data_IF_018493327230
#
_entry.id   IF_018493327230
#
_cell.length_a   1.000
_cell.length_b   1.000
_cell.length_c   1.000
_cell.angle_alpha   90.00
_cell.angle_beta   90.00
_cell.angle_gamma   90.00
#
_symmetry.space_group_name_H-M   'P 1'
#
loop_
_entity.id
_entity.type
_entity.pdbx_description
1 polymer ?
#
# COMPACT_ATOMS: atom_id res chain seq x y z
N UNK A 1 -3.29 -16.39 14.57
CA UNK A 1 -3.77 -15.32 14.38
C UNK A 1 -2.72 -14.25 14.47
N UNK A 2 -2.83 -13.19 13.65
CA UNK A 2 -1.98 -12.12 14.02
C UNK A 2 -2.39 -11.12 14.18
N UNK A 3 -1.72 -10.29 15.16
CA UNK A 3 -2.33 -9.51 15.68
C UNK A 3 -1.90 -8.23 14.92
N UNK A 4 -3.61 -7.21 14.85
CA UNK A 4 -3.42 -6.41 14.09
C UNK A 4 -3.88 -5.35 14.76
N UNK A 5 -3.30 -3.64 14.01
CA UNK A 5 -4.16 -2.38 14.73
C UNK A 5 -4.00 -1.50 13.69
N UNK A 6 -4.79 -0.61 13.24
CA UNK A 6 -4.96 0.64 13.05
C UNK A 6 -4.40 2.14 13.68
N UNK A 7 -3.15 2.42 12.90
CA UNK A 7 -2.46 3.77 13.89
C UNK A 7 -2.98 4.93 13.09
N UNK A 8 -3.56 5.95 13.76
CA UNK A 8 -3.67 7.29 12.95
C UNK A 8 -2.64 8.36 12.94
N UNK A 9 -2.03 8.98 12.12
CA UNK A 9 -1.61 9.48 11.94
C UNK A 9 -1.65 11.34 11.18
N UNK A 10 -1.45 12.41 11.93
CA UNK A 10 -1.65 13.73 10.91
C UNK A 10 -1.70 13.66 9.52
N UNK A 11 -0.64 13.66 9.20
CA UNK A 11 0.03 13.30 7.99
C UNK A 11 0.65 11.79 7.28
N UNK A 12 0.64 11.85 6.22
CA UNK A 12 0.81 10.51 5.41
C UNK A 12 2.29 9.84 5.94
N UNK A 13 2.58 9.12 6.48
CA UNK A 13 3.53 8.13 6.49
C UNK A 13 3.74 7.18 5.81
N UNK A 14 4.86 7.24 4.87
CA UNK A 14 5.25 6.22 4.14
C UNK A 14 6.06 4.45 4.93
N UNK A 15 5.55 3.72 3.75
CA UNK A 15 6.02 2.76 4.75
C UNK A 15 7.09 2.17 3.83
N UNK A 16 7.60 0.89 4.47
CA UNK A 16 8.51 0.17 3.28
C UNK A 16 8.41 -0.10 2.06
N UNK A 17 7.24 0.14 1.75
CA UNK A 17 6.66 -0.43 0.30
C UNK A 17 6.24 0.65 -0.21
N UNK A 18 5.60 1.69 0.28
CA UNK A 18 4.91 3.00 -0.93
C UNK A 18 5.74 3.63 -1.95
N UNK A 19 6.93 3.40 -2.03
CA UNK A 19 8.21 3.32 -3.42
C UNK A 19 7.73 2.46 -4.34
N UNK A 20 7.40 1.08 -3.65
CA UNK A 20 7.32 -0.11 -5.15
C UNK A 20 5.84 0.11 -5.36
N UNK A 21 5.05 0.21 -4.62
CA UNK A 21 3.69 0.49 -5.15
C UNK A 21 3.07 1.69 -5.68
N UNK A 22 3.56 2.69 -4.91
CA UNK A 22 2.66 4.27 -5.70
C UNK A 22 3.75 4.57 -6.41
N UNK A 23 3.97 4.41 -8.04
CA UNK A 23 4.67 4.75 -8.71
C UNK A 23 4.36 6.07 -9.20
N UNK A 24 5.39 7.04 -9.26
CA UNK A 24 4.54 8.38 -10.15
C UNK A 24 4.48 7.86 -11.63
N UNK A 25 3.62 8.37 -12.06
CA UNK A 25 2.72 8.21 -13.82
C UNK A 25 3.30 9.26 -13.96
N UNK A 26 3.76 10.29 -13.91
CA UNK A 26 3.92 11.51 -15.01
C UNK A 26 3.35 12.75 -13.30
N UNK A 27 4.12 14.19 -14.01
CA UNK A 27 4.12 15.26 -13.14
C UNK A 27 5.62 15.83 -12.60
N UNK A 28 6.37 16.08 -14.08
CA UNK A 28 7.45 16.57 -13.46
C UNK A 28 8.39 17.50 -14.38
N UNK A 29 7.24 18.25 -15.14
CA UNK A 29 7.54 19.57 -15.72
C UNK A 29 6.99 20.78 -15.21
N UNK A 30 7.64 21.28 -15.20
CA UNK A 30 7.17 22.95 -13.97
C UNK A 30 5.74 22.95 -13.50
N UNK A 31 5.37 23.12 -12.05
CA UNK A 31 4.22 23.33 -11.45
C UNK A 31 3.17 22.23 -12.09
N UNK A 32 2.94 21.14 -12.34
CA UNK A 32 2.01 19.66 -12.52
C UNK A 32 2.31 19.05 -11.25
N UNK A 33 1.21 18.77 -10.78
CA UNK A 33 0.78 17.89 -9.71
C UNK A 33 1.62 15.87 -9.61
N UNK A 34 1.95 16.08 -9.12
CA UNK A 34 2.65 14.23 -9.06
C UNK A 34 1.77 13.25 -8.64
N UNK A 35 1.35 12.90 -9.63
CA UNK A 35 0.25 11.71 -10.02
C UNK A 35 1.16 10.46 -9.80
N UNK A 36 0.41 9.40 -8.90
CA UNK A 36 0.26 8.34 -8.34
C UNK A 36 -0.18 7.06 -9.17
N UNK A 37 0.26 6.28 -9.70
CA UNK A 37 -0.37 4.98 -9.91
C UNK A 37 0.03 4.27 -9.04
N UNK A 38 -0.82 3.23 -8.43
CA UNK A 38 -2.47 3.59 -7.79
C UNK A 38 -2.16 4.81 -6.87
N UNK A 39 -2.98 5.54 -7.05
CA UNK A 39 -2.92 6.78 -5.81
C UNK A 39 -2.62 6.74 -4.22
N UNK A 40 -2.51 7.23 -3.80
CA UNK A 40 -1.77 7.67 -2.69
C UNK A 40 -3.36 7.49 -1.46
N UNK A 41 -3.37 7.09 -0.19
CA UNK A 41 -4.53 6.98 0.59
C UNK A 41 -5.03 8.09 0.47
N UNK A 42 -6.40 8.71 0.81
CA UNK A 42 -6.89 9.89 1.27
C UNK A 42 -6.91 9.85 2.68
N UNK A 43 -6.84 11.00 3.22
CA UNK A 43 -7.16 11.13 5.14
C UNK A 43 -8.16 11.20 5.16
N UNK A 44 -8.68 9.65 6.13
CA UNK A 44 -9.71 9.76 6.42
C UNK A 44 -10.85 11.17 7.60
N UNK A 45 -11.80 11.25 7.74
CA UNK A 45 -12.41 12.56 8.28
C UNK A 45 -12.55 12.33 9.78
N UNK A 46 -11.45 13.65 10.03
CA UNK A 46 -11.50 13.33 11.73
C UNK A 46 -10.54 12.47 12.48
N UNK A 47 -9.88 11.73 11.34
CA UNK A 47 -8.48 10.70 12.30
C UNK A 47 -7.02 10.93 11.22
N UNK A 48 -7.41 11.67 10.19
CA UNK A 48 -6.11 11.81 9.24
C UNK A 48 -5.83 10.96 8.27
N UNK A 49 -4.35 10.10 8.25
CA UNK A 49 -3.69 8.94 7.27
C UNK A 49 -4.10 7.73 8.59
N UNK A 50 -4.75 6.64 7.96
CA UNK A 50 -4.55 5.47 8.48
C UNK A 50 -2.85 4.60 8.03
N UNK A 51 -2.51 4.05 8.94
CA UNK A 51 -1.72 3.27 8.88
C UNK A 51 -1.75 1.61 9.45
N UNK A 52 -1.62 0.79 8.96
CA UNK A 52 -2.10 -0.33 9.07
C UNK A 52 -0.59 -1.54 9.51
N UNK A 53 -0.73 -2.18 10.41
CA UNK A 53 0.14 -2.76 11.34
C UNK A 53 -0.32 -4.15 11.89
N UNK A 54 0.45 -5.39 11.02
CA UNK A 54 -0.04 -6.29 10.73
C UNK A 54 1.24 -7.58 11.47
N UNK A 55 1.22 -7.94 12.71
CA UNK A 55 2.64 -8.35 13.01
C UNK A 55 2.10 -9.79 13.25
N UNK A 56 3.04 -10.59 12.07
CA UNK A 56 3.17 -11.78 12.00
C UNK A 56 4.43 -12.95 13.00
N UNK A 57 4.54 -13.61 13.67
CA UNK A 57 5.57 -14.27 13.90
C UNK A 57 6.65 -13.31 14.54
N UNK A 58 6.37 -12.26 15.67
CA UNK A 58 7.17 -11.42 15.87
C UNK A 58 7.32 -10.24 14.99
N UNK A 59 6.92 -9.87 13.80
CA UNK A 59 7.94 -9.09 13.16
C UNK A 59 5.99 -8.53 12.26
N UNK A 60 6.61 -7.24 12.25
CA UNK A 60 5.48 -6.01 12.13
C UNK A 60 5.64 -5.55 10.90
N UNK A 61 4.58 -5.74 10.23
CA UNK A 61 4.52 -5.78 8.79
C UNK A 61 3.74 -4.55 8.74
N UNK A 62 4.40 -3.38 8.39
CA UNK A 62 3.83 -1.58 8.60
C UNK A 62 3.35 -1.56 6.88
N UNK A 63 1.80 -1.16 6.57
CA UNK A 63 1.49 -0.61 5.07
C UNK A 63 0.50 0.40 5.49
N UNK A 64 1.11 1.78 4.59
CA UNK A 64 0.71 3.02 4.90
C UNK A 64 -1.19 3.33 3.66
N UNK A 65 -1.18 2.13 3.02
CA UNK A 65 -2.82 2.19 2.71
C UNK A 65 -2.91 0.78 2.24
N UNK A 66 -4.35 0.07 1.81
CA UNK A 66 -4.77 -1.15 1.61
C UNK A 66 -4.09 -1.36 0.45
N UNK A 67 -3.74 -1.04 -0.61
CA UNK A 67 -3.05 -1.03 -1.37
C UNK A 67 -2.06 -1.97 -1.59
N UNK A 68 -0.93 -1.19 -0.30
CA UNK A 68 0.52 -1.56 -0.19
C UNK A 68 0.26 -3.22 0.77
N UNK A 69 -0.73 -3.34 1.42
CA UNK A 69 -1.45 -4.71 1.94
C UNK A 69 -1.82 -5.75 0.67
N UNK A 70 -2.60 -5.32 -0.32
CA UNK A 70 -2.59 -5.98 -1.17
C UNK A 70 -1.57 -6.31 -2.30
N UNK A 71 -0.74 -5.73 -2.53
CA UNK A 71 0.46 -5.91 -3.54
C UNK A 71 1.41 -6.80 -2.59
N UNK A 72 1.55 -6.62 -1.32
CA UNK A 72 2.65 -7.32 -0.60
C UNK A 72 1.91 -9.04 -0.25
N UNK A 73 0.47 -9.29 -0.19
CA UNK A 73 -0.24 -10.56 -0.76
C UNK A 73 0.20 -11.18 -1.71
N UNK A 74 0.35 -10.71 -2.87
CA UNK A 74 0.28 -11.11 -4.27
C UNK A 74 1.58 -11.01 -4.63
N UNK A 75 2.82 -10.44 -4.22
CA UNK A 75 4.15 -11.01 -4.31
C UNK A 75 4.60 -11.86 -2.86
N UNK A 76 4.35 -12.25 -2.01
CA UNK A 76 4.63 -12.98 -1.07
C UNK A 76 3.85 -14.03 -1.53
N UNK A 77 2.81 -14.29 -2.51
CA UNK A 77 2.30 -15.55 -2.62
C UNK A 77 2.53 -16.18 -4.12
N UNK A 78 3.64 -15.26 -4.53
CA UNK A 78 4.30 -16.37 -5.28
C UNK A 78 5.62 -17.41 -4.87
N UNK A 79 5.58 -18.12 -6.25
CA UNK A 79 6.52 -19.30 -5.92
C UNK A 79 7.58 -19.35 -5.50
N UNK A 80 8.03 -18.31 -6.27
CA UNK A 80 9.26 -17.83 -6.36
C UNK A 80 9.37 -15.94 -6.44
N UNK A 81 9.96 -15.34 -4.99
CA UNK A 81 9.80 -14.04 -4.57
C UNK A 81 10.87 -14.07 -6.08
N UNK A 82 10.59 -12.23 -6.19
CA UNK A 82 10.96 -11.63 -7.48
C UNK A 82 12.62 -11.46 -6.83
N UNK A 83 13.35 -12.20 -6.85
CA UNK A 83 14.94 -11.81 -6.08
C UNK A 83 15.64 -10.90 -6.98
N UNK A 84 15.99 -10.02 -7.02
CA UNK A 84 16.82 -8.82 -7.93
C UNK A 84 17.70 -9.57 -8.70
N UNK A 85 17.88 -10.76 -9.33
CA UNK A 85 18.59 -11.17 -10.51
C UNK A 85 18.37 -10.61 -11.42
N UNK A 86 16.66 -10.82 -12.21
CA UNK A 86 16.05 -10.43 -13.23
C UNK A 86 15.47 -9.30 -13.51
N UNK A 87 15.41 -8.28 -12.29
CA UNK A 87 14.87 -6.72 -12.47
C UNK A 87 16.64 -5.82 -13.19
N UNK A 88 17.49 -6.55 -12.98
CA UNK A 88 19.19 -6.15 -13.80
C UNK A 88 18.51 -6.56 -15.37
N UNK A 89 17.68 -6.99 -16.14
CA UNK A 89 17.18 -6.99 -17.57
C UNK A 89 15.86 -6.41 -17.91
N UNK A 90 14.71 -5.94 -17.33
CA UNK A 90 14.19 -4.80 -17.68
C UNK A 90 14.27 -3.26 -17.24
N UNK A 91 14.33 -2.73 -18.08
CA UNK A 91 14.64 -1.14 -18.15
C UNK A 91 13.50 -0.82 -17.10
N UNK A 92 14.42 0.44 -16.52
CA UNK A 92 13.68 1.13 -15.28
C UNK A 92 12.83 0.12 -14.37
N UNK A 93 13.85 0.25 -13.41
CA UNK A 93 13.51 0.57 -11.84
C UNK A 93 12.99 2.20 -11.89
N UNK A 94 11.64 2.13 -11.43
CA UNK A 94 11.59 4.22 -11.08
C UNK A 94 12.31 4.90 -10.06
N UNK A 95 12.37 6.22 -10.73
CA UNK A 95 13.47 7.27 -10.23
C UNK A 95 12.99 7.70 -8.94
N UNK A 96 12.34 6.88 -8.17
CA UNK A 96 11.91 7.61 -6.49
C UNK A 96 12.87 6.74 -5.84
N UNK A 97 14.36 6.29 -6.11
CA UNK A 97 15.09 5.72 -5.36
C UNK A 97 15.67 6.71 -4.22
N UNK A 98 15.58 8.24 -4.38
CA UNK A 98 15.66 9.34 -3.40
C UNK A 98 14.68 9.44 -2.45
N UNK A 99 13.66 9.11 -2.35
CA UNK A 99 12.66 9.21 -1.40
C UNK A 99 12.02 8.34 -0.52
N UNK A 100 13.14 7.29 -0.61
CA UNK A 100 13.10 6.31 0.59
C UNK A 100 13.71 7.14 1.79
N UNK A 101 12.89 7.43 3.29
CA UNK A 101 13.14 7.42 4.08
C UNK A 101 14.52 6.75 5.09
N UNK A 102 14.27 5.28 4.26
CA UNK A 102 15.13 4.14 4.84
C UNK A 102 16.22 3.83 3.99
N UNK A 103 16.47 4.77 3.17
CA UNK A 103 18.01 4.10 2.32
C UNK A 103 18.16 3.23 1.66
N UNK A 104 17.00 2.12 1.16
CA UNK A 104 16.99 1.12 -0.38
C UNK A 104 17.86 1.34 -1.19
N UNK A 105 19.21 1.36 -1.30
CA UNK A 105 19.93 1.48 -2.12
C UNK A 105 20.12 0.96 -3.27
N UNK A 106 19.52 -0.55 -3.60
CA UNK A 106 19.38 -1.51 -4.35
C UNK A 106 18.27 -3.36 -4.57
N UNK A 107 17.36 -3.04 -3.17
CA UNK A 107 17.16 -4.28 -2.94
C UNK A 107 15.56 -4.14 -2.65
N UNK A 108 14.74 -4.78 -2.94
CA UNK A 108 13.30 -4.85 -3.23
C UNK A 108 13.10 -5.10 -1.82
N UNK A 109 11.58 -4.50 -1.26
CA UNK A 109 11.54 -4.39 0.03
C UNK A 109 11.46 -5.80 0.37
N UNK A 110 11.42 -7.10 -0.39
CA UNK A 110 10.90 -8.24 0.56
C UNK A 110 12.63 -9.05 0.62
N UNK A 111 13.40 -8.30 0.38
CA UNK A 111 14.97 -8.37 0.78
C UNK A 111 15.43 -7.77 2.22
N UNK A 112 14.14 -7.05 2.85
CA UNK A 112 14.22 -6.36 4.01
C UNK A 112 13.65 -7.70 5.28
N UNK A 113 13.16 -8.37 4.57
CA UNK A 113 12.07 -9.43 5.45
C UNK A 113 13.60 -10.13 6.06
N UNK A 114 12.73 -10.81 7.38
CA UNK A 114 14.28 -12.11 7.81
C UNK A 114 14.38 -12.67 7.13
N UNK A 115 15.32 -13.40 7.02
CA UNK A 115 15.89 -15.08 6.04
C UNK A 115 15.26 -15.94 6.89
N UNK A 116 14.10 -16.10 7.46
CA UNK A 116 13.44 -17.37 8.37
C UNK A 116 12.06 -17.28 7.65
N UNK A 117 11.66 -15.58 7.25
CA UNK A 117 10.66 -15.34 6.70
C UNK A 117 10.56 -15.40 4.90
N UNK A 118 11.49 -15.53 4.47
CA UNK A 118 11.27 -15.91 2.84
C UNK A 118 11.24 -17.15 2.12
N UNK A 119 11.09 -18.23 3.15
CA UNK A 119 10.88 -19.54 2.67
C UNK A 119 9.42 -19.40 1.95
N UNK A 120 9.27 -20.44 1.28
CA UNK A 120 7.81 -20.52 0.33
C UNK A 120 7.04 -20.67 1.59
N UNK A 121 7.23 -21.89 2.51
CA UNK A 121 5.79 -22.21 3.48
C UNK A 121 5.68 -20.95 4.54
N UNK A 122 6.51 -20.48 4.72
CA UNK A 122 6.78 -19.25 5.90
C UNK A 122 6.08 -18.14 4.95
N UNK A 123 6.17 -17.84 3.78
CA UNK A 123 5.27 -16.95 2.95
C UNK A 123 3.95 -17.28 2.85
N UNK A 124 3.56 -18.29 2.92
CA UNK A 124 2.36 -18.69 2.83
C UNK A 124 1.29 -18.25 4.03
N UNK A 125 2.38 -19.01 4.95
CA UNK A 125 1.44 -18.45 6.55
C UNK A 125 1.26 -17.12 6.23
N UNK A 126 2.42 -16.11 6.39
CA UNK A 126 2.50 -15.22 6.34
C UNK A 126 0.80 -13.96 5.68
N UNK A 127 1.26 -14.93 4.03
CA UNK A 127 -0.16 -14.70 3.22
C UNK A 127 -1.20 -14.66 3.82
N UNK A 128 -1.52 -16.05 4.49
CA UNK A 128 -2.89 -16.74 5.05
C UNK A 128 -2.72 -15.38 6.01
N UNK A 129 -2.17 -14.87 7.04
CA UNK A 129 -2.30 -14.18 8.27
C UNK A 129 -2.70 -12.77 7.86
N UNK A 130 -2.17 -11.86 6.72
CA UNK A 130 -2.29 -10.85 5.66
C UNK A 130 -3.65 -10.89 5.33
N UNK A 131 -4.23 -11.62 4.77
CA UNK A 131 -5.22 -11.59 4.24
C UNK A 131 -6.15 -11.64 5.23
N UNK A 132 -6.19 -12.24 6.94
CA UNK A 132 -7.08 -12.24 7.62
C UNK A 132 -7.21 -11.08 8.19
N UNK A 133 -5.78 -10.58 8.54
CA UNK A 133 -5.51 -8.89 8.99
C UNK A 133 -6.39 -8.02 7.85
N UNK A 134 -6.34 -8.05 6.33
CA UNK A 134 -6.98 -7.35 5.77
C UNK A 134 -8.10 -7.59 5.80
N UNK A 135 -9.20 -8.38 5.77
CA UNK A 135 -10.59 -8.74 5.88
C UNK A 135 -11.09 -8.11 7.31
N UNK A 136 -10.40 -8.40 8.21
CA UNK A 136 -10.78 -7.33 9.91
C UNK A 136 -10.19 -6.08 9.86
N UNK A 137 -9.34 -5.06 9.03
CA UNK A 137 -9.26 -4.18 8.70
C UNK A 137 -10.11 -3.46 8.21
N UNK A 138 -10.28 -4.05 7.08
CA UNK A 138 -11.43 -3.46 6.25
C UNK A 138 -13.09 -3.32 6.63
N UNK A 139 -13.52 -4.77 7.54
CA UNK A 139 -14.48 -4.81 8.34
C UNK A 139 -14.46 -3.26 9.54
N UNK A 140 -13.28 -2.91 10.31
CA UNK A 140 -13.47 -2.31 11.08
C UNK A 140 -12.95 -0.67 10.53
N UNK A 141 -12.86 -0.48 9.54
CA UNK A 141 -12.86 0.65 8.77
C UNK A 141 -13.95 1.12 8.32
N UNK A 142 -15.30 0.19 7.97
CA UNK A 142 -15.99 0.28 6.96
C UNK A 142 -16.00 0.65 5.62
N UNK A 143 -17.18 0.93 4.64
CA UNK A 143 -16.95 1.10 3.25
C UNK A 143 -16.66 2.36 2.83
N UNK A 144 -16.94 3.53 3.67
CA UNK A 144 -16.81 4.42 3.39
C UNK A 144 -15.13 5.11 3.35
N UNK A 145 -14.70 4.27 4.77
CA UNK A 145 -12.86 4.16 4.79
C UNK A 145 -12.18 3.87 3.83
N UNK A 146 -12.66 2.60 3.35
CA UNK A 146 -11.83 1.23 2.54
C UNK A 146 -11.42 2.26 1.91
N UNK A 147 -12.92 2.46 0.98
CA UNK A 147 -12.29 3.84 -0.38
C UNK A 147 -11.19 4.65 -0.41
N UNK A 148 -11.29 4.93 0.84
CA UNK A 148 -9.95 6.02 0.99
C UNK A 148 -8.87 5.73 1.30
N UNK A 149 -8.87 4.33 1.83
CA UNK A 149 -7.67 3.90 2.30
C UNK A 149 -7.27 3.38 1.18
N UNK A 150 -7.69 3.15 -0.36
CA UNK A 150 -7.79 2.91 -1.41
C UNK A 150 -7.33 4.41 -2.13
N UNK A 151 -6.93 5.11 -1.91
CA UNK A 151 -6.33 6.62 -2.86
C UNK A 151 -8.26 6.99 -3.50
N UNK A 152 -9.40 6.57 -3.67
CA UNK A 152 -10.67 6.90 -4.16
C UNK A 152 -11.80 7.61 -2.78
N UNK A 153 -11.94 8.90 -3.73
CA UNK A 153 -13.34 9.29 -2.61
C UNK A 153 -14.59 8.29 -2.91
N UNK A 154 -15.06 8.22 -1.82
CA UNK A 154 -16.52 7.69 -1.24
C UNK A 154 -16.85 8.39 -2.21
N UNK A 155 -17.97 7.57 -3.04
CA UNK A 155 -18.95 8.44 -4.18
C UNK A 155 -20.01 9.16 -2.69
N UNK A 156 -20.04 10.03 -2.78
CA UNK A 156 -20.82 10.90 -1.69
C UNK A 156 -22.59 10.24 -1.80
N UNK A 157 -23.32 10.47 -1.39
CA UNK A 157 -24.87 10.14 -1.60
C UNK A 157 -24.88 10.67 -2.79
N UNK A 158 -25.25 10.51 -3.83
CA UNK A 158 -25.55 10.78 -5.11
C UNK A 158 -26.66 12.03 -4.89
N UNK A 159 -26.16 13.18 -5.43
CA UNK A 159 -26.85 14.13 -5.54
C UNK A 159 -27.85 13.87 -6.69
N UNK A 160 -29.02 14.34 -6.65
CA UNK A 160 -29.60 13.75 -7.62
C UNK A 160 -29.62 14.22 -8.73
N UNK A 161 -29.82 13.60 -10.12
CA UNK A 161 -29.16 14.27 -11.40
C UNK A 161 -29.84 15.62 -11.34
N UNK A 162 -29.35 17.01 -11.80
CA UNK A 162 -29.53 17.72 -11.85
C UNK A 162 -30.27 17.53 -13.28
N UNK A 163 -31.72 18.15 -12.84
CA UNK A 163 -33.12 17.86 -13.89
C UNK A 163 -32.63 19.35 -14.67
N UNK A 164 -31.88 18.88 -16.06
CA UNK A 164 -31.85 20.74 -17.15
C UNK A 164 -33.28 20.66 -17.56
N UNK A 165 -33.78 21.59 -16.91
CA UNK A 165 -35.23 22.15 -16.89
C UNK A 165 -34.53 23.36 -17.64
N UNK A 166 -34.66 23.58 -18.88
CA UNK A 166 -34.98 24.90 -19.63
C UNK A 166 -35.07 24.05 -21.24
N UNK A 167 -35.71 24.94 -22.19
CA UNK A 167 -37.26 25.66 -21.89
C UNK A 167 -37.95 25.48 -23.35
#
# INVERSE_FOLDING_TARGET
MAEWKIQYNRDFVMSPMTPWVHRSSGGGEEGAPIVYQPPRPLPLPGKGYPTFVITVDRFPFTFASLQELDEAIKVLDQPNLEVVETAGKKKQLPVQRKLDPHGAKSKHWTARLPKTMQSWARRRKIVFELKQGRDAIKKALGPANVARSYGRETPGPSGPPAQNDEP
#
